data_IF_689073756032
#
_entry.id   IF_689073756032
#
_cell.length_a   1.000
_cell.length_b   1.000
_cell.length_c   1.000
_cell.angle_alpha   90.00
_cell.angle_beta   90.00
_cell.angle_gamma   90.00
#
_symmetry.space_group_name_H-M   'P 1'
#
loop_
_entity.id
_entity.type
_entity.pdbx_description
1 polymer ?
#
# COMPACT_ATOMS: atom_id res chain seq x y z
N UNK A 1 -15.87 -7.79 17.36
CA UNK A 1 -15.87 -7.80 15.77
C UNK A 1 -17.41 -7.43 15.13
N UNK A 2 -16.86 -6.29 14.44
CA UNK A 2 -17.93 -5.06 13.92
C UNK A 2 -18.87 -5.77 12.74
N UNK A 3 -19.87 -5.30 13.41
CA UNK A 3 -21.35 -6.39 12.25
C UNK A 3 -20.90 -5.27 10.65
N UNK A 4 -20.03 -4.21 10.58
CA UNK A 4 -19.75 -3.76 9.57
C UNK A 4 -18.74 -4.43 8.51
N UNK A 5 -17.90 -4.44 9.43
CA UNK A 5 -16.87 -5.77 8.73
C UNK A 5 -17.97 -6.83 7.88
N UNK A 6 -18.33 -7.92 8.44
CA UNK A 6 -19.41 -8.66 7.51
C UNK A 6 -20.01 -8.43 6.76
N UNK A 7 -20.79 -7.47 7.29
CA UNK A 7 -21.60 -6.93 5.99
C UNK A 7 -21.09 -6.20 4.70
N UNK A 8 -19.92 -5.49 4.83
CA UNK A 8 -18.69 -5.50 3.93
C UNK A 8 -18.40 -6.56 2.96
N UNK A 9 -18.07 -7.70 3.90
CA UNK A 9 -17.22 -8.57 2.94
C UNK A 9 -18.87 -9.68 2.08
N UNK A 10 -20.00 -9.62 3.02
CA UNK A 10 -20.69 -10.01 1.97
C UNK A 10 -21.34 -9.18 0.77
N UNK A 11 -21.07 -8.31 0.40
CA UNK A 11 -21.47 -7.46 -0.34
C UNK A 11 -20.31 -7.48 -1.49
N UNK A 12 -19.11 -7.96 -0.84
CA UNK A 12 -17.91 -7.70 -1.98
C UNK A 12 -17.84 -9.75 -2.57
N UNK A 13 -18.19 -10.46 -1.95
CA UNK A 13 -18.20 -12.11 -2.22
C UNK A 13 -19.37 -12.21 -3.18
N UNK A 14 -20.31 -11.75 -3.11
CA UNK A 14 -21.76 -11.50 -3.74
C UNK A 14 -21.41 -11.90 -5.28
N UNK A 15 -20.28 -10.56 -5.41
CA UNK A 15 -20.53 -10.28 -6.99
C UNK A 15 -19.26 -10.86 -7.80
N UNK A 16 -18.43 -11.39 -6.93
CA UNK A 16 -17.40 -12.04 -7.64
C UNK A 16 -17.93 -13.45 -8.93
N UNK A 17 -18.62 -14.11 -8.41
CA UNK A 17 -19.10 -15.47 -8.68
C UNK A 17 -19.90 -14.96 -10.21
N UNK A 18 -20.44 -13.61 -10.56
CA UNK A 18 -20.88 -13.52 -11.57
C UNK A 18 -20.15 -13.06 -12.97
N UNK A 19 -19.05 -13.00 -12.83
CA UNK A 19 -17.88 -12.87 -14.13
C UNK A 19 -17.98 -14.25 -14.86
N UNK A 20 -19.00 -14.63 -15.01
CA UNK A 20 -18.76 -15.88 -16.72
C UNK A 20 -18.42 -15.28 -17.86
N UNK A 21 -17.22 -15.75 -18.24
CA UNK A 21 -16.64 -15.44 -19.42
C UNK A 21 -17.28 -16.07 -20.74
N UNK A 22 -18.80 -16.08 -21.04
CA UNK A 22 -18.98 -16.77 -22.58
C UNK A 22 -19.51 -15.72 -23.49
N UNK A 23 -18.96 -15.32 -24.30
CA UNK A 23 -18.84 -14.23 -25.24
C UNK A 23 -18.77 -12.75 -25.21
N UNK A 24 -17.17 -13.14 -25.53
CA UNK A 24 -16.36 -11.84 -25.54
C UNK A 24 -15.84 -11.44 -27.00
N UNK A 25 -16.38 -10.99 -28.08
CA UNK A 25 -15.92 -10.73 -29.21
C UNK A 25 -15.68 -9.26 -29.47
N UNK A 26 -15.48 -8.36 -28.57
CA UNK A 26 -14.63 -7.05 -28.64
C UNK A 26 -13.36 -7.23 -29.01
N UNK A 27 -13.03 -7.05 -29.90
CA UNK A 27 -11.96 -6.66 -31.27
C UNK A 27 -11.35 -5.44 -30.75
N UNK A 28 -11.52 -4.44 -29.78
CA UNK A 28 -11.13 -3.01 -29.52
C UNK A 28 -10.05 -3.23 -28.98
N UNK A 29 -8.97 -2.47 -29.30
CA UNK A 29 -7.48 -2.17 -28.77
C UNK A 29 -7.79 -1.71 -27.20
N UNK A 30 -6.87 -2.15 -26.08
CA UNK A 30 -7.19 -1.50 -24.63
C UNK A 30 -7.10 -0.06 -24.62
N UNK A 31 -6.60 0.77 -25.97
CA UNK A 31 -6.98 2.15 -26.18
C UNK A 31 -8.07 2.63 -26.00
N UNK A 32 -8.67 1.85 -27.30
CA UNK A 32 -10.51 2.23 -27.34
C UNK A 32 -11.34 1.80 -26.46
N UNK A 33 -10.81 0.52 -26.10
CA UNK A 33 -11.80 0.71 -24.88
C UNK A 33 -11.51 2.13 -23.29
N UNK A 34 -10.19 2.47 -23.69
CA UNK A 34 -9.82 3.43 -22.18
C UNK A 34 -10.65 4.64 -23.13
N UNK A 35 -10.63 5.04 -24.26
CA UNK A 35 -11.58 6.18 -24.41
C UNK A 35 -12.94 5.78 -24.78
N UNK A 36 -13.60 4.88 -24.43
CA UNK A 36 -15.00 4.39 -24.70
C UNK A 36 -15.74 4.50 -23.00
N UNK A 37 -14.44 3.91 -22.26
CA UNK A 37 -14.80 4.11 -21.09
C UNK A 37 -15.09 5.38 -20.03
N UNK A 38 -14.35 6.62 -20.82
CA UNK A 38 -14.53 8.08 -20.34
C UNK A 38 -15.39 8.24 -20.98
N UNK A 39 -16.09 8.45 -22.01
CA UNK A 39 -17.01 8.82 -22.83
C UNK A 39 -18.28 8.09 -22.46
N UNK A 40 -18.51 6.74 -22.33
CA UNK A 40 -19.89 6.27 -22.20
C UNK A 40 -20.71 6.49 -21.02
N UNK A 41 -22.29 7.05 -21.14
CA UNK A 41 -22.96 7.47 -20.35
C UNK A 41 -23.63 6.15 -19.51
N UNK A 42 -23.47 4.52 -19.66
CA UNK A 42 -24.07 3.73 -19.37
C UNK A 42 -24.04 2.95 -18.31
N UNK A 43 -24.01 3.26 -17.07
CA UNK A 43 -23.22 2.57 -15.93
C UNK A 43 -22.98 0.53 -15.96
N UNK A 44 -23.82 0.04 -16.64
CA UNK A 44 -23.49 -1.50 -17.20
C UNK A 44 -22.47 -1.94 -17.98
N UNK A 45 -22.52 -0.50 -18.97
CA UNK A 45 -21.34 -0.66 -20.46
C UNK A 45 -19.84 -0.41 -19.46
N UNK A 46 -20.05 0.68 -19.28
CA UNK A 46 -18.73 1.40 -17.69
C UNK A 46 -18.42 0.36 -17.40
N UNK A 47 -18.87 -0.85 -16.70
CA UNK A 47 -18.54 -1.79 -15.49
C UNK A 47 -17.92 -3.04 -16.60
N UNK A 48 -18.69 -3.45 -17.77
CA UNK A 48 -18.11 -4.17 -18.50
C UNK A 48 -16.73 -3.86 -19.45
N UNK A 49 -17.10 -2.42 -19.42
CA UNK A 49 -15.69 -2.09 -20.59
C UNK A 49 -14.57 -2.01 -19.84
N UNK A 50 -14.47 -1.47 -18.45
CA UNK A 50 -13.68 -1.54 -17.14
C UNK A 50 -13.23 -3.00 -16.99
N UNK A 51 -13.95 -4.38 -16.29
CA UNK A 51 -13.43 -5.24 -16.19
C UNK A 51 -12.44 -5.78 -17.85
N UNK A 52 -13.06 -5.69 -19.01
CA UNK A 52 -12.14 -5.69 -19.99
C UNK A 52 -11.01 -5.34 -20.15
N UNK A 53 -10.99 -3.79 -20.06
CA UNK A 53 -9.44 -2.64 -19.29
C UNK A 53 -8.60 -3.72 -19.06
N UNK A 54 -9.25 -4.04 -17.41
CA UNK A 54 -8.11 -4.94 -16.43
C UNK A 54 -7.88 -5.97 -16.80
N UNK A 55 -8.74 -6.74 -17.92
CA UNK A 55 -8.13 -8.40 -18.16
C UNK A 55 -7.69 -8.56 -19.20
N UNK A 56 -7.69 -7.25 -20.19
CA UNK A 56 -6.31 -6.91 -21.23
C UNK A 56 -5.08 -6.66 -20.77
N UNK A 57 -5.29 -5.45 -19.98
CA UNK A 57 -3.74 -5.53 -18.88
C UNK A 57 -3.11 -6.32 -18.47
N UNK A 58 -3.77 -7.19 -17.71
CA UNK A 58 -3.19 -8.22 -16.65
C UNK A 58 -2.59 -9.57 -17.80
N UNK A 59 -2.92 -9.45 -18.89
CA UNK A 59 -2.31 -10.66 -20.04
C UNK A 59 -1.15 -9.58 -20.75
N UNK A 60 -1.00 -7.92 -20.51
CA UNK A 60 0.82 -7.40 -21.28
C UNK A 60 1.75 -7.60 -20.96
N UNK A 61 2.21 -7.99 -21.46
CA UNK A 61 4.41 -7.87 -21.32
C UNK A 61 4.66 -6.53 -21.03
N UNK A 62 5.53 -6.34 -20.48
CA UNK A 62 6.24 -5.02 -19.59
C UNK A 62 6.78 -4.20 -20.93
N UNK A 63 6.95 -4.91 -21.87
CA UNK A 63 6.92 -3.21 -23.10
C UNK A 63 5.81 -2.81 -23.47
N UNK A 64 4.29 -3.88 -23.74
CA UNK A 64 3.11 -2.94 -23.73
C UNK A 64 2.86 -2.73 -22.87
N UNK A 65 3.24 -3.26 -21.35
CA UNK A 65 2.67 -2.43 -20.56
C UNK A 65 2.55 -0.73 -20.43
N UNK A 66 4.50 -0.57 -20.92
CA UNK A 66 4.82 0.47 -20.54
C UNK A 66 4.47 1.73 -22.26
N UNK A 67 3.97 0.88 -22.73
CA UNK A 67 3.82 1.72 -23.97
C UNK A 67 2.10 2.28 -23.85
N UNK A 68 1.29 1.11 -22.92
CA UNK A 68 0.22 1.47 -22.28
C UNK A 68 -0.07 3.02 -21.64
N UNK A 69 1.17 2.96 -20.36
CA UNK A 69 1.04 3.91 -19.66
C UNK A 69 1.68 5.20 -19.88
N UNK A 70 2.25 5.17 -21.36
CA UNK A 70 2.85 6.27 -22.09
C UNK A 70 1.66 6.75 -23.18
N UNK A 71 0.82 5.68 -24.03
CA UNK A 71 -0.24 6.34 -24.54
C UNK A 71 -1.62 7.03 -23.51
N UNK A 72 -1.43 6.48 -22.76
CA UNK A 72 -2.65 7.22 -21.53
C UNK A 72 -1.97 8.09 -21.22
N UNK A 73 -0.69 8.37 -20.29
CA UNK A 73 -0.43 9.38 -20.05
C UNK A 73 -0.30 10.63 -20.94
N UNK A 74 0.09 10.42 -22.09
CA UNK A 74 -0.56 11.40 -23.12
C UNK A 74 -1.33 11.92 -23.72
N UNK A 75 -2.30 11.31 -23.97
CA UNK A 75 -3.46 11.62 -24.74
C UNK A 75 -4.44 11.66 -23.52
N UNK A 76 -4.61 11.15 -22.70
CA UNK A 76 -5.66 11.72 -21.31
C UNK A 76 -4.92 12.84 -20.34
N UNK A 77 -4.02 13.33 -20.88
CA UNK A 77 -3.32 14.83 -19.96
C UNK A 77 -4.20 15.90 -20.12
N UNK A 78 -3.85 17.54 -18.99
CA UNK A 78 -4.35 18.27 -19.23
C UNK A 78 -4.35 18.77 -20.80
N UNK A 79 -5.46 19.87 -21.20
CA UNK A 79 -5.06 20.49 -22.53
C UNK A 79 -4.62 21.81 -21.93
N UNK A 80 -3.95 22.36 -21.76
CA UNK A 80 -2.97 23.70 -21.80
C UNK A 80 -4.00 24.61 -21.87
N UNK A 81 -4.64 24.96 -23.52
CA UNK A 81 -4.73 25.83 -24.13
C UNK A 81 -6.40 25.84 -22.91
N UNK A 82 -7.36 24.85 -22.85
CA UNK A 82 -8.24 24.89 -22.33
C UNK A 82 -8.24 25.04 -21.16
N UNK A 83 -6.97 25.29 -20.14
CA UNK A 83 -7.02 25.57 -18.86
C UNK A 83 -6.45 27.12 -18.92
N UNK A 84 -5.77 27.34 -19.72
CA UNK A 84 -5.92 28.83 -19.92
C UNK A 84 -7.21 29.65 -20.24
N UNK A 85 -7.87 29.08 -21.01
CA UNK A 85 -9.39 29.81 -21.49
C UNK A 85 -10.01 30.01 -20.22
N UNK A 86 -10.16 28.65 -19.21
CA UNK A 86 -11.11 28.57 -18.26
C UNK A 86 -10.75 29.48 -16.82
N UNK A 87 -9.20 29.46 -16.62
CA UNK A 87 -8.31 30.37 -15.89
C UNK A 87 -8.90 31.45 -15.96
N UNK A 88 -9.17 32.63 -17.11
CA UNK A 88 -9.17 34.14 -17.82
C UNK A 88 -10.59 34.15 -17.55
N UNK A 89 -11.60 33.14 -17.72
CA UNK A 89 -13.27 33.34 -17.09
C UNK A 89 -13.45 33.29 -15.83
N UNK A 90 -12.43 32.32 -15.14
CA UNK A 90 -12.68 32.58 -13.89
C UNK A 90 -11.69 33.72 -13.15
N UNK A 91 -10.80 34.23 -13.58
CA UNK A 91 -10.62 35.57 -13.07
C UNK A 91 -11.15 36.88 -13.44
N UNK A 92 -11.80 36.57 -14.32
CA UNK A 92 -12.92 37.93 -14.93
C UNK A 92 -14.38 37.77 -14.32
N UNK A 93 -14.55 36.63 -13.39
CA UNK A 93 -15.85 36.38 -12.90
C UNK A 93 -16.25 35.43 -11.83
N UNK A 94 -15.47 35.44 -10.75
CA UNK A 94 -15.11 34.94 -9.92
C UNK A 94 -16.81 33.82 -9.58
N UNK A 95 -17.27 32.50 -9.74
CA UNK A 95 -18.29 32.33 -9.38
C UNK A 95 -18.12 30.86 -9.28
N UNK A 96 -19.27 29.86 -9.31
CA UNK A 96 -19.30 28.79 -8.70
C UNK A 96 -19.38 27.92 -10.25
N UNK A 97 -19.66 28.35 -11.23
CA UNK A 97 -19.73 27.78 -12.29
C UNK A 97 -18.44 27.64 -13.28
N UNK A 98 -17.65 29.28 -12.85
CA UNK A 98 -16.04 29.55 -13.70
C UNK A 98 -15.18 28.76 -12.82
N UNK A 99 -15.23 28.07 -11.33
CA UNK A 99 -14.37 27.71 -10.21
C UNK A 99 -14.84 26.30 -11.20
N UNK A 100 -15.61 25.57 -11.19
CA UNK A 100 -16.48 24.33 -11.56
C UNK A 100 -15.53 24.15 -12.93
N UNK A 101 -15.35 25.17 -14.36
CA UNK A 101 -15.00 24.83 -15.60
C UNK A 101 -13.29 24.72 -15.34
N UNK A 102 -12.72 25.64 -14.03
CA UNK A 102 -11.20 26.03 -14.28
C UNK A 102 -10.65 24.28 -13.52
N UNK A 103 -11.11 24.24 -12.40
CA UNK A 103 -11.44 23.00 -12.22
C UNK A 103 -11.50 21.22 -12.87
N UNK A 104 -12.28 21.38 -13.09
CA UNK A 104 -12.23 20.41 -14.72
C UNK A 104 -11.52 20.48 -15.90
N UNK A 105 -11.18 21.97 -16.44
CA UNK A 105 -10.08 21.87 -17.22
C UNK A 105 -8.80 21.30 -16.33
N UNK A 106 -8.28 21.18 -15.37
CA UNK A 106 -7.48 21.35 -14.72
C UNK A 106 -6.81 19.95 -14.51
N UNK A 107 -7.91 19.13 -14.40
CA UNK A 107 -8.15 17.81 -13.86
C UNK A 107 -7.88 16.38 -14.81
N UNK A 108 -6.63 15.92 -15.46
CA UNK A 108 -6.09 14.99 -16.75
C UNK A 108 -7.47 14.19 -16.42
N UNK A 109 -7.96 13.74 -17.93
CA UNK A 109 -9.10 12.98 -17.92
C UNK A 109 -8.62 11.43 -17.81
N UNK A 110 -7.33 11.01 -17.38
CA UNK A 110 -6.70 9.84 -16.61
C UNK A 110 -7.26 9.57 -15.46
N UNK A 111 -7.18 10.62 -14.43
CA UNK A 111 -8.01 10.40 -13.81
C UNK A 111 -9.24 9.55 -13.36
N UNK A 112 -10.31 10.30 -14.04
CA UNK A 112 -11.46 9.64 -14.45
C UNK A 112 -11.09 8.15 -14.91
N UNK A 113 -10.62 8.03 -15.76
CA UNK A 113 -10.30 6.88 -16.49
C UNK A 113 -10.02 5.70 -15.23
N UNK A 114 -8.97 6.05 -14.56
CA UNK A 114 -8.79 5.42 -12.79
C UNK A 114 -10.01 5.64 -11.79
N UNK A 115 -10.87 6.21 -12.13
CA UNK A 115 -11.77 5.94 -10.87
C UNK A 115 -12.95 5.30 -11.63
N UNK A 116 -13.43 5.56 -12.74
CA UNK A 116 -14.14 4.22 -13.69
C UNK A 116 -13.62 3.04 -13.64
N UNK A 117 -12.12 2.87 -14.11
CA UNK A 117 -11.64 1.30 -13.98
C UNK A 117 -11.75 0.79 -12.42
N UNK A 118 -12.04 1.62 -11.34
CA UNK A 118 -12.26 0.81 -9.78
C UNK A 118 -13.67 0.63 -10.13
N UNK A 119 -14.52 0.89 -10.78
CA UNK A 119 -16.06 0.77 -10.17
C UNK A 119 -16.00 -0.80 -10.30
N UNK A 120 -15.75 -2.06 -11.26
CA UNK A 120 -15.92 -3.21 -11.04
C UNK A 120 -15.56 -3.81 -10.03
N UNK A 121 -16.29 -5.33 -8.85
CA UNK A 121 -15.40 -5.77 -7.88
C UNK A 121 -13.85 -6.19 -8.36
N UNK A 122 -12.96 -6.34 -7.12
CA UNK A 122 -11.86 -7.10 -6.99
C UNK A 122 -11.14 -6.05 -8.05
N UNK A 123 -11.28 -4.83 -8.60
CA UNK A 123 -10.49 -3.66 -9.53
C UNK A 123 -10.20 -2.63 -8.58
N UNK A 124 -9.82 -2.81 -7.44
CA UNK A 124 -9.13 -2.38 -6.11
C UNK A 124 -7.57 -2.92 -6.35
N UNK A 125 -8.21 -4.41 -5.69
CA UNK A 125 -6.53 -4.99 -5.82
C UNK A 125 -5.69 -4.70 -7.52
N UNK A 126 -6.43 -4.90 -8.43
CA UNK A 126 -5.81 -4.76 -9.97
C UNK A 126 -5.18 -3.42 -10.42
N UNK A 127 -6.06 -2.61 -10.06
CA UNK A 127 -5.19 -1.03 -9.80
C UNK A 127 -3.95 -1.12 -9.00
N UNK A 128 -3.86 -1.60 -7.66
CA UNK A 128 -3.06 -1.74 -7.20
C UNK A 128 -1.63 -2.19 -7.82
N UNK A 129 -2.04 -3.60 -8.25
CA UNK A 129 -0.99 -4.05 -8.87
C UNK A 129 -0.57 -2.83 -10.23
N UNK A 130 -1.62 -2.55 -10.89
CA UNK A 130 -0.94 -1.70 -12.11
C UNK A 130 -0.09 -0.36 -11.76
N UNK A 131 -0.73 -0.02 -10.73
CA UNK A 131 0.45 1.16 -9.89
C UNK A 131 1.90 0.89 -9.83
N UNK A 132 2.27 -0.65 -9.46
CA UNK A 132 3.30 -1.58 -8.66
C UNK A 132 3.99 -1.26 -10.19
N UNK A 133 3.59 -1.70 -11.15
CA UNK A 133 3.96 -2.20 -12.86
C UNK A 133 4.45 -0.48 -13.25
N UNK A 134 3.52 0.75 -12.82
CA UNK A 134 3.83 1.93 -13.21
C UNK A 134 5.05 2.36 -12.59
N UNK A 135 5.15 2.21 -11.47
CA UNK A 135 6.35 2.81 -10.39
C UNK A 135 7.83 2.07 -10.75
N UNK A 136 7.46 0.60 -10.84
CA UNK A 136 8.70 0.24 -11.63
C UNK A 136 8.98 0.01 -13.16
N UNK A 137 8.45 0.74 -14.40
CA UNK A 137 8.28 0.75 -15.10
C UNK A 137 8.78 2.53 -15.64
N UNK A 138 7.99 2.84 -14.85
CA UNK A 138 8.15 4.72 -15.12
C UNK A 138 8.99 5.06 -14.44
N UNK A 139 9.98 4.77 -13.76
CA UNK A 139 10.77 5.40 -12.77
C UNK A 139 12.00 6.82 -13.11
N UNK A 140 12.45 6.23 -14.46
CA UNK A 140 12.87 7.36 -15.10
C UNK A 140 12.30 8.23 -16.35
N UNK A 141 10.64 7.83 -16.17
CA UNK A 141 10.44 9.11 -17.11
C UNK A 141 9.40 9.95 -16.50
N UNK A 142 9.11 11.24 -17.07
CA UNK A 142 8.86 12.55 -16.35
C UNK A 142 7.28 12.63 -16.49
N UNK A 143 7.01 12.12 -17.81
CA UNK A 143 5.49 11.69 -18.16
C UNK A 143 4.52 10.60 -16.89
N UNK A 144 5.13 10.09 -16.89
CA UNK A 144 4.75 8.39 -15.80
C UNK A 144 5.02 8.82 -14.76
N UNK A 145 5.81 9.75 -14.31
CA UNK A 145 6.03 10.36 -12.74
C UNK A 145 4.60 11.30 -12.70
N UNK A 146 4.44 12.06 -13.49
CA UNK A 146 3.15 12.80 -13.59
C UNK A 146 1.64 11.73 -13.25
N UNK A 147 2.03 10.96 -14.02
CA UNK A 147 0.68 9.90 -14.02
C UNK A 147 0.62 9.35 -13.28
N UNK A 148 1.72 8.79 -12.15
CA UNK A 148 2.08 8.33 -10.90
C UNK A 148 1.01 9.80 -9.58
N UNK A 149 1.39 10.95 -9.60
CA UNK A 149 0.67 11.33 -8.90
C UNK A 149 -0.96 11.37 -8.79
N UNK A 150 -1.47 11.39 -10.21
CA UNK A 150 -2.68 11.22 -10.19
C UNK A 150 -3.31 10.11 -9.38
N UNK A 151 -2.64 8.67 -9.90
CA UNK A 151 -3.01 7.54 -8.75
C UNK A 151 -2.80 7.65 -7.88
N UNK A 152 -1.94 8.04 -6.93
CA UNK A 152 -1.50 8.13 -5.60
C UNK A 152 -2.54 9.31 -4.96
N UNK A 153 -2.65 10.73 -5.80
CA UNK A 153 -3.83 11.45 -5.42
C UNK A 153 -5.41 10.44 -4.80
N UNK A 154 -5.74 9.69 -5.98
CA UNK A 154 -6.90 9.10 -5.77
C UNK A 154 -6.96 8.25 -4.89
N UNK A 155 -5.76 7.01 -4.63
CA UNK A 155 -5.37 6.01 -3.68
C UNK A 155 -4.80 6.90 -2.02
N UNK A 156 -4.87 8.19 -2.38
CA UNK A 156 -4.84 9.02 -0.88
C UNK A 156 -6.30 8.80 -0.02
N UNK A 157 -7.12 9.13 -1.09
CA UNK A 157 -8.63 9.07 -0.75
C UNK A 157 -9.23 7.67 -0.02
N UNK A 158 -8.74 6.38 -1.48
CA UNK A 158 -9.54 5.61 -1.36
C UNK A 158 -8.95 4.54 0.13
N UNK A 159 -7.93 4.89 0.15
CA UNK A 159 -6.84 4.08 1.47
C UNK A 159 -6.87 5.29 2.71
N UNK A 160 -7.97 5.89 2.58
CA UNK A 160 -8.06 6.75 3.97
C UNK A 160 -8.02 5.60 5.30
N UNK A 161 -7.17 6.23 6.32
CA UNK A 161 -7.46 5.40 7.61
C UNK A 161 -8.71 5.30 7.84
N UNK A 162 -9.27 6.07 7.93
CA UNK A 162 -10.84 5.46 8.36
C UNK A 162 -11.37 4.20 7.74
N UNK A 163 -10.88 3.45 6.82
CA UNK A 163 -11.51 2.26 6.27
C UNK A 163 -10.42 1.19 6.33
N UNK A 164 -9.34 1.61 7.21
CA UNK A 164 -8.03 0.55 7.38
C UNK A 164 -8.99 -0.05 8.50
N UNK A 165 -8.78 -1.72 8.84
CA UNK A 165 -9.45 -2.43 9.98
C UNK A 165 -8.25 -3.35 9.92
N UNK A 166 -7.59 -2.71 11.44
CA UNK A 166 -6.96 -3.26 12.18
C UNK A 166 -7.17 -4.79 12.67
N UNK A 167 -6.90 -6.32 12.31
CA UNK A 167 -6.78 -6.91 12.86
C UNK A 167 -5.37 -8.11 13.57
N UNK A 168 -5.19 -8.83 14.79
CA UNK A 168 -4.61 -9.70 14.76
C UNK A 168 -4.32 -10.87 13.86
N UNK A 169 -2.73 -10.98 13.56
CA UNK A 169 -2.54 -12.25 13.27
C UNK A 169 -1.88 -13.17 13.97
N UNK A 170 -2.51 -14.35 14.09
CA UNK A 170 -1.95 -15.18 14.82
C UNK A 170 -2.04 -16.74 14.05
N UNK A 171 -1.35 -18.05 14.94
CA UNK A 171 -1.28 -18.78 13.83
C UNK A 171 -2.53 -19.67 13.22
N UNK A 172 -3.45 -19.60 14.28
CA UNK A 172 -5.08 -19.54 13.80
C UNK A 172 -5.64 -19.25 12.93
N UNK A 173 -4.90 -17.70 12.23
CA UNK A 173 -5.40 -17.49 10.65
C UNK A 173 -5.04 -18.36 9.58
N UNK A 174 -5.94 -17.62 9.23
CA UNK A 174 -5.78 -18.27 7.25
C UNK A 174 -4.93 -18.69 6.47
N UNK A 175 -5.11 -19.82 6.25
CA UNK A 175 -3.18 -19.92 6.10
C UNK A 175 -2.96 -19.44 4.41
N UNK A 176 -3.99 -18.76 3.70
CA UNK A 176 -3.52 -17.93 2.74
C UNK A 176 -3.06 -16.53 2.73
N UNK A 177 -3.25 -16.36 3.84
CA UNK A 177 -2.83 -14.48 4.98
C UNK A 177 -1.45 -15.11 4.97
N UNK A 178 -1.25 -16.18 5.68
CA UNK A 178 -0.26 -16.30 6.65
C UNK A 178 0.89 -16.45 5.42
N UNK A 179 0.57 -17.26 4.14
CA UNK A 179 1.20 -17.51 3.40
C UNK A 179 1.90 -15.85 2.40
N UNK A 180 0.98 -14.72 2.85
CA UNK A 180 0.84 -13.19 2.02
C UNK A 180 2.23 -12.53 3.09
N UNK A 181 1.92 -13.26 4.80
CA UNK A 181 2.69 -12.71 5.51
C UNK A 181 4.05 -13.08 5.42
N UNK A 182 4.53 -13.83 5.08
CA UNK A 182 5.57 -15.05 4.40
C UNK A 182 6.50 -14.25 3.27
N UNK A 183 5.65 -13.95 2.46
CA UNK A 183 5.72 -13.33 1.61
C UNK A 183 6.16 -11.64 1.32
N UNK A 184 5.66 -11.22 2.19
CA UNK A 184 5.76 -9.74 2.01
C UNK A 184 6.89 -9.40 3.25
N UNK A 185 7.21 -10.09 4.26
CA UNK A 185 8.16 -9.61 5.13
C UNK A 185 9.63 -8.86 4.48
N UNK A 186 9.66 -7.57 4.84
CA UNK A 186 10.72 -7.18 4.14
C UNK A 186 11.72 -6.19 5.01
N UNK A 187 11.72 -6.60 6.37
CA UNK A 187 13.22 -5.95 7.16
C UNK A 187 13.56 -7.53 7.49
N UNK A 188 12.99 -8.20 8.04
CA UNK A 188 13.77 -9.72 8.59
C UNK A 188 12.69 -11.28 8.15
N UNK A 189 13.62 -11.21 6.68
CA UNK A 189 12.80 -12.88 6.23
C UNK A 189 12.69 -13.73 7.06
N UNK A 190 11.44 -14.44 6.40
CA UNK A 190 10.62 -15.97 7.08
C UNK A 190 11.00 -16.92 6.05
N UNK A 191 11.90 -17.42 6.34
CA UNK A 191 12.51 -18.44 5.29
C UNK A 191 11.25 -19.68 5.30
N UNK A 192 10.80 -20.41 6.57
CA UNK A 192 9.62 -20.94 6.74
C UNK A 192 8.30 -21.02 7.30
N UNK A 193 7.39 -21.91 7.11
CA UNK A 193 6.41 -21.87 8.13
C UNK A 193 6.43 -21.86 9.49
N UNK A 194 7.84 -22.67 9.75
CA UNK A 194 8.25 -22.78 11.37
C UNK A 194 8.92 -21.97 11.98
N UNK A 195 9.41 -21.18 11.00
CA UNK A 195 10.11 -19.68 11.15
C UNK A 195 8.63 -18.84 11.92
N UNK A 196 8.21 -18.76 10.80
CA UNK A 196 6.75 -18.34 10.97
C UNK A 196 5.89 -18.44 12.37
N UNK A 197 5.65 -19.55 12.63
CA UNK A 197 4.96 -20.39 13.94
C UNK A 197 5.69 -19.69 14.95
N UNK A 198 7.31 -19.28 15.18
CA UNK A 198 7.93 -19.16 16.35
C UNK A 198 7.42 -17.12 16.68
N UNK A 199 7.36 -16.47 15.21
CA UNK A 199 6.69 -15.44 15.73
C UNK A 199 5.30 -15.15 16.00
N UNK A 200 4.62 -16.37 15.99
CA UNK A 200 2.75 -15.49 16.13
C UNK A 200 2.44 -16.91 17.19
N UNK A 201 2.84 -17.96 17.54
CA UNK A 201 2.44 -18.85 18.51
C UNK A 201 2.52 -18.44 19.71
N UNK A 202 4.26 -18.29 20.22
CA UNK A 202 4.50 -17.86 21.50
C UNK A 202 3.52 -16.54 22.15
N UNK A 203 3.41 -17.05 23.37
CA UNK A 203 2.35 -15.99 23.85
C UNK A 203 2.91 -14.52 24.14
N UNK A 204 4.83 -14.44 23.63
CA UNK A 204 5.57 -13.33 23.75
C UNK A 204 6.00 -12.57 22.74
N UNK A 205 4.94 -12.85 21.78
CA UNK A 205 4.77 -12.83 20.41
C UNK A 205 3.40 -11.83 19.43
N UNK A 206 3.23 -10.44 18.99
CA UNK A 206 1.78 -10.56 18.98
C UNK A 206 2.14 -10.00 17.23
N UNK A 207 1.39 -9.93 16.85
CA UNK A 207 1.12 -9.80 15.29
C UNK A 207 0.26 -9.03 14.45
N UNK A 208 0.13 -8.18 14.25
CA UNK A 208 -1.40 -7.35 13.53
C UNK A 208 -0.69 -6.64 11.97
N UNK A 209 -2.11 -6.85 10.97
CA UNK A 209 -2.63 -6.50 10.09
C UNK A 209 -3.73 -5.67 10.10
N UNK A 210 -3.20 -3.85 8.88
CA UNK A 210 -4.07 -3.48 8.30
C UNK A 210 -4.70 -3.71 6.92
N UNK A 211 -5.81 -4.34 6.80
CA UNK A 211 -6.86 -4.67 5.99
C UNK A 211 -7.69 -3.48 5.17
N UNK A 212 -8.06 -3.29 4.08
CA UNK A 212 -9.22 -2.65 3.31
C UNK A 212 -10.25 -3.36 3.01
N UNK A 213 -11.44 -3.16 3.33
CA UNK A 213 -12.39 -3.17 2.50
C UNK A 213 -12.68 -3.84 1.45
N UNK A 214 -12.13 -3.26 0.29
CA UNK A 214 -12.00 -3.61 -1.02
C UNK A 214 -10.49 -4.52 -1.52
N UNK A 215 -10.17 -4.91 -0.53
CA UNK A 215 -9.20 -5.70 -0.76
C UNK A 215 -9.00 -6.64 0.56
N UNK A 216 -9.77 -7.81 0.52
CA UNK A 216 -9.93 -8.22 2.48
C UNK A 216 -9.34 -8.96 2.94
N UNK A 217 -8.65 -9.74 1.78
CA UNK A 217 -7.55 -10.68 1.58
C UNK A 217 -6.06 -10.23 1.90
N UNK A 218 -5.87 -8.89 1.72
CA UNK A 218 -4.35 -8.64 1.39
C UNK A 218 -4.32 -7.88 2.48
N UNK A 219 -3.25 -7.94 3.57
CA UNK A 219 -3.01 -6.94 4.35
C UNK A 219 -1.79 -6.11 4.01
N UNK A 220 -2.28 -4.81 4.43
CA UNK A 220 -1.71 -3.70 3.66
C UNK A 220 -0.31 -3.31 3.89
N UNK A 221 -0.23 -3.66 5.72
CA UNK A 221 0.68 -3.56 6.70
C UNK A 221 0.21 -4.17 7.33
N UNK A 222 1.72 -5.08 7.47
CA UNK A 222 1.55 -6.03 9.13
C UNK A 222 2.70 -5.15 9.99
N UNK A 223 2.76 -5.14 11.43
CA UNK A 223 3.63 -4.82 12.41
C UNK A 223 3.83 -6.42 13.30
N UNK A 224 4.85 -6.49 13.35
CA UNK A 224 5.75 -7.49 14.36
C UNK A 224 5.83 -7.01 15.74
N UNK A 225 5.62 -7.70 16.63
CA UNK A 225 5.99 -6.61 18.10
C UNK A 225 6.15 -7.98 19.02
N UNK A 226 7.57 -7.76 19.52
CA UNK A 226 7.73 -9.43 20.74
C UNK A 226 7.88 -8.45 22.28
N UNK A 227 7.10 -9.11 22.67
CA UNK A 227 6.69 -8.94 24.48
C UNK A 227 7.78 -9.01 25.28
N UNK A 228 8.67 -8.47 26.17
CA UNK A 228 9.81 -8.13 26.09
C UNK A 228 9.97 -7.78 28.29
N UNK A 229 10.60 -8.30 28.86
CA UNK A 229 11.39 -7.40 29.83
C UNK A 229 12.48 -6.47 29.58
N UNK A 230 12.06 -5.23 29.53
CA UNK A 230 12.98 -3.84 29.47
C UNK A 230 12.85 -3.90 27.85
N UNK A 231 14.23 -3.03 27.27
CA UNK A 231 14.59 -2.91 26.20
C UNK A 231 15.64 -3.58 25.90
N UNK A 232 15.42 -4.54 24.21
CA UNK A 232 16.34 -5.40 23.68
C UNK A 232 17.25 -4.94 22.93
N UNK A 233 18.70 -5.03 22.68
CA UNK A 233 19.51 -4.19 22.26
C UNK A 233 20.07 -4.82 21.06
N UNK A 234 19.33 -6.49 20.44
CA UNK A 234 19.81 -7.04 18.95
C UNK A 234 18.30 -7.63 18.75
N UNK A 235 18.42 -7.81 17.51
CA UNK A 235 17.35 -8.21 16.54
C UNK A 235 17.43 -10.24 16.73
N UNK A 236 18.75 -10.69 16.61
CA UNK A 236 19.42 -11.86 16.73
C UNK A 236 19.00 -12.26 17.74
N UNK A 237 19.15 -11.89 19.33
CA UNK A 237 18.78 -12.61 20.37
C UNK A 237 17.02 -12.65 20.32
N UNK A 238 16.55 -11.47 19.66
CA UNK A 238 15.02 -11.48 19.30
C UNK A 238 14.04 -12.47 18.92
N UNK A 239 14.99 -12.89 17.26
CA UNK A 239 14.91 -13.66 16.90
C UNK A 239 15.28 -15.11 17.00
N UNK A 240 16.31 -15.32 18.09
CA UNK A 240 16.71 -16.78 18.32
C UNK A 240 15.80 -17.60 18.76
N UNK A 241 16.14 -18.87 17.85
CA UNK A 241 15.04 -20.51 18.39
C UNK A 241 15.30 -20.89 19.60
N UNK A 242 16.76 -20.53 20.24
CA UNK A 242 17.05 -20.87 21.75
C UNK A 242 16.90 -19.65 22.63
N UNK A 243 15.87 -19.01 22.45
CA UNK A 243 14.79 -18.07 23.25
C UNK A 243 14.34 -18.50 24.14
N UNK A 244 14.73 -18.11 25.73
CA UNK A 244 13.59 -18.58 26.61
C UNK A 244 11.98 -17.64 26.57
N UNK A 245 11.10 -18.40 25.97
CA UNK A 245 9.91 -17.18 26.60
C UNK A 245 10.10 -16.48 27.38
N UNK A 246 9.18 -14.70 27.44
CA UNK A 246 9.31 -14.63 28.81
C UNK A 246 7.81 -14.50 29.58
N UNK A 247 7.79 -14.95 30.89
CA UNK A 247 6.81 -14.83 31.21
C UNK A 247 5.77 -13.64 31.71
N UNK A 248 4.53 -13.83 31.53
CA UNK A 248 3.19 -12.81 31.14
C UNK A 248 3.44 -11.60 32.23
N UNK A 249 3.43 -12.07 33.64
CA UNK A 249 4.08 -11.09 34.90
C UNK A 249 5.26 -10.58 34.30
N UNK A 250 6.71 -10.64 34.12
CA UNK A 250 7.54 -9.80 33.74
C UNK A 250 7.31 -9.02 32.34
N UNK A 251 6.67 -9.09 31.98
CA UNK A 251 5.91 -8.45 30.28
C UNK A 251 6.05 -6.92 30.78
N UNK A 252 6.89 -5.66 30.35
CA UNK A 252 6.54 -4.78 30.55
C UNK A 252 6.92 -3.92 29.54
N UNK A 253 7.34 -4.27 28.35
CA UNK A 253 7.82 -3.85 26.98
C UNK A 253 7.23 -4.23 25.83
N UNK A 254 6.76 -3.17 25.02
CA UNK A 254 6.13 -3.80 23.59
C UNK A 254 7.16 -3.37 22.45
N UNK A 255 7.90 -4.22 21.74
CA UNK A 255 9.14 -4.06 20.95
C UNK A 255 8.42 -4.09 19.21
N UNK A 256 8.38 -3.29 18.71
CA UNK A 256 7.89 -3.06 17.54
C UNK A 256 9.05 -3.14 16.72
N UNK A 257 9.23 -4.70 16.12
CA UNK A 257 11.17 -5.15 15.49
C UNK A 257 10.74 -4.95 13.66
N UNK A 258 9.30 -5.47 13.40
CA UNK A 258 9.24 -5.59 12.07
C UNK A 258 7.54 -4.73 11.82
N UNK A 259 8.11 -3.83 10.58
CA UNK A 259 6.75 -3.53 10.05
C UNK A 259 7.04 -3.06 8.38
N UNK A 260 6.23 -3.71 8.09
CA UNK A 260 6.55 -4.42 6.64
C UNK A 260 4.68 -3.44 5.73
N UNK A 261 5.37 -2.79 4.68
CA UNK A 261 4.45 -2.45 3.73
C UNK A 261 4.34 -3.38 2.43
N UNK A 262 3.26 -4.08 2.28
CA UNK A 262 3.11 -5.71 1.70
C UNK A 262 2.85 -5.13 0.06
N UNK A 263 2.03 -3.85 -0.14
CA UNK A 263 1.62 -3.67 -1.27
C UNK A 263 2.69 -2.57 -1.92
N UNK A 264 3.31 -2.95 -2.73
CA UNK A 264 4.47 -2.10 -3.46
C UNK A 264 3.59 -0.81 -4.36
N UNK A 265 2.46 -0.79 -5.00
CA UNK A 265 1.50 -0.76 -5.38
C UNK A 265 0.78 0.69 -4.51
N UNK A 266 1.24 0.58 -3.25
CA UNK A 266 0.40 1.29 -2.49
C UNK A 266 1.61 2.23 -1.70
N UNK A 267 3.07 2.03 -2.40
CA UNK A 267 4.49 3.25 -2.05
C UNK A 267 4.07 4.12 -1.98
N UNK A 268 4.20 5.14 -0.78
CA UNK A 268 4.20 6.61 -0.78
C UNK A 268 2.93 7.54 -0.85
N UNK A 269 1.50 5.98 -0.66
CA UNK A 269 0.32 6.55 0.16
C UNK A 269 0.20 6.13 1.46
N UNK A 270 -0.42 7.49 2.10
CA UNK A 270 -0.09 7.66 3.35
C UNK A 270 -1.28 6.95 4.15
N UNK A 271 -1.29 6.16 4.83
CA UNK A 271 -2.55 5.30 5.86
C UNK A 271 -2.48 6.29 7.16
N UNK A 272 -2.34 7.78 7.14
CA UNK A 272 -2.08 8.17 8.45
C UNK A 272 -0.91 7.59 9.45
N UNK A 273 -0.19 8.74 10.32
CA UNK A 273 0.82 8.93 10.84
C UNK A 273 0.81 8.09 12.80
N UNK A 274 -0.43 7.16 12.70
CA UNK A 274 -1.25 6.39 13.72
C UNK A 274 -1.35 4.97 13.72
N UNK A 275 -0.84 4.37 12.91
CA UNK A 275 -1.20 3.10 12.46
C UNK A 275 -0.65 2.75 14.04
N UNK A 276 1.20 2.43 14.23
CA UNK A 276 1.65 2.24 15.70
C UNK A 276 1.04 2.43 16.80
N UNK A 277 0.33 3.75 17.52
CA UNK A 277 -0.43 4.36 17.82
C UNK A 277 -1.37 3.57 18.24
N UNK A 278 -2.12 2.66 17.06
CA UNK A 278 -3.15 1.81 17.57
C UNK A 278 -3.09 0.54 18.09
N UNK A 279 -1.93 -0.03 17.44
CA UNK A 279 -1.51 -1.08 17.88
C UNK A 279 -0.82 -0.73 19.19
N UNK A 280 -0.31 -0.32 19.51
CA UNK A 280 0.06 0.40 21.08
C UNK A 280 -1.40 0.28 22.42
N UNK A 281 -2.55 1.31 21.74
CA UNK A 281 -3.37 1.25 21.93
C UNK A 281 -3.98 0.15 22.74
N UNK A 282 -3.84 -0.98 21.70
CA UNK A 282 -4.69 -2.19 21.94
C UNK A 282 -4.13 -3.13 22.83
N UNK A 283 -2.93 -2.92 22.46
CA UNK A 283 -2.09 -3.38 23.50
C UNK A 283 -1.97 -3.21 24.78
N UNK A 284 -1.61 -1.95 25.38
CA UNK A 284 -1.58 -0.95 26.49
C UNK A 284 -3.85 -1.58 26.97
N UNK A 285 -4.53 -1.86 26.34
CA UNK A 285 -5.92 -2.29 26.59
C UNK A 285 -5.73 -4.17 27.26
N UNK A 286 -5.26 -4.65 26.84
CA UNK A 286 -4.79 -6.29 27.04
C UNK A 286 -4.22 -5.97 27.78
N UNK A 287 -2.79 -5.67 27.86
CA UNK A 287 -1.94 -5.99 28.69
C UNK A 287 -1.36 -4.90 29.54
N UNK A 288 -1.95 -4.27 30.94
CA UNK A 288 -1.96 -3.10 31.51
C UNK A 288 -0.76 -3.03 31.92
N UNK A 289 0.01 -4.29 32.16
CA UNK A 289 1.77 -4.21 32.85
C UNK A 289 2.35 -3.30 31.33
N UNK A 290 2.27 -3.26 30.74
CA UNK A 290 2.80 -2.47 29.37
C UNK A 290 3.16 -1.27 29.61
N UNK A 291 3.96 -0.80 30.27
CA UNK A 291 4.74 0.47 30.56
C UNK A 291 5.72 1.21 29.13
N UNK A 292 6.26 0.43 28.58
CA UNK A 292 7.56 0.82 27.29
C UNK A 292 6.94 0.82 26.17
N UNK A 293 6.75 1.45 25.32
CA UNK A 293 6.64 1.59 23.78
C UNK A 293 7.76 2.11 22.58
N UNK A 294 8.62 0.59 22.47
CA UNK A 294 9.58 1.28 21.49
C UNK A 294 9.89 0.13 20.10
N UNK A 295 10.50 1.13 18.99
CA UNK A 295 11.09 0.65 17.80
C UNK A 295 12.14 -0.31 17.83
N UNK A 296 12.81 -1.66 17.23
CA UNK A 296 13.75 -1.67 17.17
C UNK A 296 14.29 -1.78 15.73
N UNK A 297 14.48 -0.81 15.18
CA UNK A 297 13.89 -0.30 13.59
C UNK A 297 15.32 -0.21 12.95
N UNK A 298 15.67 -0.92 11.37
CA UNK A 298 16.60 -1.02 10.38
C UNK A 298 17.22 0.76 10.21
N UNK A 299 17.88 0.91 10.07
CA UNK A 299 18.43 2.44 9.70
C UNK A 299 18.83 2.13 8.19
N UNK A 300 18.17 2.04 7.41
CA UNK A 300 18.47 1.72 5.65
C UNK A 300 18.90 2.75 5.02
N UNK A 301 19.97 2.52 4.37
CA UNK A 301 20.53 4.18 3.52
C UNK A 301 22.08 4.43 4.77
N UNK A 302 21.57 4.23 6.10
CA UNK A 302 23.30 4.55 5.95
C UNK A 302 24.23 4.31 5.88
N UNK A 303 24.83 2.87 5.07
CA UNK A 303 25.58 2.65 5.17
C UNK A 303 26.23 3.45 3.25
N UNK A 304 25.34 3.26 2.51
CA UNK A 304 25.39 4.02 1.64
C UNK A 304 25.99 5.49 1.62
N UNK A 305 25.03 5.99 2.67
CA UNK A 305 25.12 7.27 3.03
C UNK A 305 26.79 7.41 3.62
N UNK A 306 27.78 6.39 4.67
CA UNK A 306 28.59 6.71 4.99
C UNK A 306 29.74 6.75 4.15
N UNK A 307 29.49 5.91 3.05
CA UNK A 307 30.17 5.44 2.06
C UNK A 307 30.64 6.68 1.02
N UNK A 308 29.70 7.16 1.33
CA UNK A 308 29.94 9.19 0.47
C UNK A 308 30.33 9.91 0.86
N UNK A 309 29.78 10.04 1.92
CA UNK A 309 30.25 11.25 3.17
C UNK A 309 31.41 11.37 3.78
N UNK A 310 32.08 9.89 4.28
CA UNK A 310 32.83 9.39 4.82
C UNK A 310 33.87 8.15 4.10
N UNK A 311 34.30 8.64 2.79
CA UNK A 311 35.08 7.52 2.17
C UNK A 311 35.91 6.84 2.70
N UNK A 312 36.62 7.23 3.63
CA UNK A 312 38.16 6.45 4.66
C UNK A 312 37.05 5.98 5.69
N UNK A 313 35.71 5.90 5.87
CA UNK A 313 35.05 5.04 6.99
C UNK A 313 35.56 3.53 6.67
N UNK A 314 35.99 2.44 7.75
CA UNK A 314 35.99 1.35 7.01
C UNK A 314 35.05 0.57 8.58
N UNK A 315 34.45 -0.29 7.58
CA UNK A 315 33.71 -1.34 8.16
C UNK A 315 34.03 -2.28 9.76
N UNK A 316 33.94 -1.71 10.89
CA UNK A 316 34.53 -2.22 12.01
C UNK A 316 34.62 -1.54 13.40
N UNK A 317 34.91 -0.35 12.53
CA UNK A 317 35.13 0.75 13.47
C UNK A 317 33.82 1.32 14.88
N UNK A 318 34.09 0.68 15.80
CA UNK A 318 32.26 0.57 16.51
C UNK A 318 32.56 2.48 17.06
N UNK A 319 33.57 2.83 17.45
CA UNK A 319 33.77 3.72 18.18
C UNK A 319 33.17 5.22 17.90
N UNK A 320 32.89 5.35 16.45
CA UNK A 320 32.77 6.65 15.73
C UNK A 320 31.23 6.29 14.97
N UNK A 321 31.20 5.09 14.57
CA UNK A 321 29.56 4.85 14.22
C UNK A 321 28.13 4.97 14.81
N UNK A 322 28.26 5.26 16.28
CA UNK A 322 27.04 5.59 16.93
C UNK A 322 27.09 7.27 16.48
N UNK A 323 28.09 7.96 16.85
CA UNK A 323 27.98 9.16 16.58
C UNK A 323 27.21 9.81 15.18
N UNK A 324 27.81 8.89 13.87
CA UNK A 324 27.70 9.38 12.78
C UNK A 324 26.68 8.32 12.16
N UNK A 325 25.68 7.45 12.78
CA UNK A 325 24.37 6.94 12.76
C UNK A 325 23.22 8.30 13.40
N UNK A 326 24.06 8.72 14.44
CA UNK A 326 23.19 9.94 15.16
C UNK A 326 23.13 11.35 14.11
N UNK A 327 24.05 11.56 13.59
CA UNK A 327 24.24 12.60 12.65
C UNK A 327 23.18 12.30 11.66
N UNK A 328 23.35 11.15 10.52
CA UNK A 328 22.73 10.77 9.59
C UNK A 328 20.79 10.79 10.01
N UNK A 329 20.65 10.84 10.69
CA UNK A 329 18.83 10.87 11.82
C UNK A 329 18.69 12.08 11.98
N UNK A 330 19.45 12.91 11.78
CA UNK A 330 19.09 14.44 12.41
C UNK A 330 18.67 14.94 10.98
#
# INVERSE_FOLDING_TARGET
MTILADLLRTIFERNERRSNTEFDHDERSITELCDALITTTSETSALMIANKVLTKYSKLHDDEKLAFFQNVSTRMSIDPERVREALEDYEKLPSRETYQNFSDAAEPSRQELIRRLNQPPGATQKLVEMRADLLRLGKNDPVLQAFDLDIKHLFASWFNRGFLVLRPISWESPAHILEKIIAYEAVHAIDSWEDLRRRLEPVDRRCFAFFHPAIPDEPLIFVEVALTKGTPTSIQALLSEDREEVQVDQINSAVFYSISNCQAGLANVSFGNFLIKQVASDLSLELPGLTTFITLSPIPGLVKWLQKSHPDWIVGEEADLRSLAAHYLI
#
